data_IF_057306843449
#
_entry.id   IF_057306843449
#
_cell.length_a   1.000
_cell.length_b   1.000
_cell.length_c   1.000
_cell.angle_alpha   90.00
_cell.angle_beta   90.00
_cell.angle_gamma   90.00
#
_symmetry.space_group_name_H-M   'P 1'
#
loop_
_entity.id
_entity.type
_entity.pdbx_description
1 polymer ?
#
# COMPACT_ATOMS: atom_id res chain seq x y z
N UNK A 1 -23.44 -10.87 15.18
CA UNK A 1 -23.27 -10.72 16.38
C UNK A 1 -21.75 -10.14 15.81
N UNK A 2 -22.10 -8.14 16.52
CA UNK A 2 -21.24 -7.82 15.83
C UNK A 2 -20.02 -7.86 17.58
N UNK A 3 -18.89 -8.62 17.10
CA UNK A 3 -17.72 -8.52 18.18
C UNK A 3 -17.21 -6.94 18.07
N UNK A 4 -17.80 -6.61 18.65
CA UNK A 4 -17.01 -4.81 19.28
C UNK A 4 -15.66 -5.52 20.03
N UNK A 5 -14.65 -5.21 19.03
CA UNK A 5 -13.05 -5.41 19.31
C UNK A 5 -12.80 -4.05 20.45
N UNK A 6 -13.18 -4.19 21.84
CA UNK A 6 -12.55 -3.59 22.95
C UNK A 6 -10.79 -3.14 22.67
N UNK A 7 -10.29 -2.49 21.94
CA UNK A 7 -9.18 -2.31 22.13
C UNK A 7 -8.61 -0.79 23.47
N UNK A 8 -8.02 -2.36 24.01
CA UNK A 8 -7.64 -1.95 25.46
C UNK A 8 -6.44 -0.66 24.91
N UNK A 9 -6.78 0.60 25.33
CA UNK A 9 -5.55 1.57 24.88
C UNK A 9 -4.57 1.81 25.81
N UNK A 10 -5.09 0.90 27.18
CA UNK A 10 -4.29 1.34 28.23
C UNK A 10 -2.73 0.26 28.48
N UNK A 11 -2.66 -0.70 27.61
CA UNK A 11 -1.20 -1.35 27.44
C UNK A 11 -0.52 -0.62 26.21
N UNK A 12 0.76 -0.29 26.21
CA UNK A 12 1.73 0.03 25.44
C UNK A 12 1.42 -1.17 24.23
N UNK A 13 0.82 -0.60 22.94
CA UNK A 13 1.24 -1.73 22.12
C UNK A 13 2.67 -2.32 21.72
N UNK A 14 2.57 -3.61 21.39
CA UNK A 14 4.20 -4.06 21.29
C UNK A 14 4.37 -4.89 19.77
N UNK A 15 5.18 -4.78 19.17
CA UNK A 15 6.02 -5.22 17.90
C UNK A 15 5.19 -7.12 18.15
N UNK A 16 4.16 -7.49 17.25
CA UNK A 16 4.48 -9.04 17.36
C UNK A 16 5.53 -9.50 16.47
N UNK A 17 6.09 -10.57 17.31
CA UNK A 17 7.04 -11.24 16.72
C UNK A 17 7.20 -13.03 16.67
N UNK A 18 7.48 -13.40 15.32
CA UNK A 18 7.27 -14.39 14.56
C UNK A 18 9.29 -15.52 15.06
N UNK A 19 9.28 -16.60 15.12
CA UNK A 19 10.53 -17.35 15.12
C UNK A 19 11.12 -17.12 14.26
N UNK A 20 10.37 -17.21 12.62
CA UNK A 20 10.88 -17.16 11.47
C UNK A 20 12.02 -15.92 11.39
N UNK A 21 11.55 -14.58 11.91
CA UNK A 21 12.12 -13.95 12.03
C UNK A 21 13.71 -14.11 12.19
N UNK A 22 14.41 -14.32 13.19
CA UNK A 22 15.24 -15.29 14.32
C UNK A 22 16.11 -16.08 13.06
N UNK A 23 15.59 -16.95 12.28
CA UNK A 23 16.33 -17.76 11.49
C UNK A 23 17.37 -17.34 10.86
N UNK A 24 18.64 -17.76 10.61
CA UNK A 24 19.49 -17.47 9.62
C UNK A 24 18.84 -18.27 8.16
N UNK A 25 19.87 -17.82 7.09
CA UNK A 25 19.24 -17.91 5.90
C UNK A 25 19.07 -19.90 5.64
N UNK A 26 19.54 -20.06 5.98
CA UNK A 26 20.01 -21.79 5.77
C UNK A 26 18.50 -22.67 6.64
N UNK A 27 18.48 -22.04 8.08
CA UNK A 27 17.47 -22.37 9.00
C UNK A 27 16.35 -21.89 8.39
N UNK A 28 16.28 -20.83 8.24
CA UNK A 28 14.78 -20.47 7.03
C UNK A 28 14.45 -21.49 6.38
N UNK A 29 15.15 -22.12 5.23
CA UNK A 29 14.79 -22.45 4.00
C UNK A 29 14.51 -24.07 4.29
N UNK A 30 15.52 -24.90 5.40
CA UNK A 30 14.75 -25.80 6.06
C UNK A 30 13.41 -25.80 6.54
N UNK A 31 13.21 -25.36 6.91
CA UNK A 31 11.95 -24.71 8.08
C UNK A 31 10.99 -24.70 7.16
N UNK A 32 11.22 -23.75 5.68
CA UNK A 32 10.38 -23.66 4.63
C UNK A 32 9.95 -25.09 4.05
N UNK A 33 10.96 -25.68 3.87
CA UNK A 33 10.76 -26.56 3.00
C UNK A 33 9.97 -27.85 4.46
N UNK A 34 10.34 -27.72 5.12
CA UNK A 34 10.21 -28.62 6.36
C UNK A 34 8.34 -28.50 6.56
N UNK A 35 7.88 -26.89 6.73
CA UNK A 35 6.86 -26.68 7.18
C UNK A 35 5.78 -26.80 5.61
N UNK A 36 6.24 -26.86 4.45
CA UNK A 36 5.23 -26.66 3.52
C UNK A 36 4.94 -27.82 3.15
N UNK A 37 5.88 -29.09 3.48
CA UNK A 37 6.10 -30.43 3.08
C UNK A 37 4.68 -31.17 4.04
N UNK A 38 5.00 -30.63 5.21
CA UNK A 38 4.00 -30.94 6.06
C UNK A 38 2.71 -30.56 6.10
N UNK A 39 2.30 -29.42 6.26
CA UNK A 39 0.76 -28.57 6.25
C UNK A 39 0.25 -28.47 4.45
N UNK A 40 1.00 -28.51 3.37
CA UNK A 40 0.32 -28.69 1.85
C UNK A 40 0.46 -27.02 2.02
N UNK A 41 1.23 -26.72 0.10
CA UNK A 41 0.53 -25.47 -0.25
C UNK A 41 -0.44 -24.64 0.69
N UNK A 42 -1.98 -25.24 0.43
CA UNK A 42 -2.56 -23.96 0.65
C UNK A 42 -2.47 -23.56 2.52
N UNK A 43 -2.24 -24.56 2.67
CA UNK A 43 -2.37 -24.46 4.65
C UNK A 43 -1.13 -23.57 4.92
N UNK A 44 -0.13 -23.84 4.40
CA UNK A 44 1.18 -22.92 4.22
C UNK A 44 1.19 -21.81 3.93
N UNK A 45 -0.04 -21.01 2.32
CA UNK A 45 0.11 -19.77 2.66
C UNK A 45 -0.39 -19.24 3.38
N UNK A 46 -1.67 -19.89 4.02
CA UNK A 46 -2.60 -19.55 4.94
C UNK A 46 -2.03 -19.03 6.32
N UNK A 47 -1.03 -19.99 6.40
CA UNK A 47 -0.57 -19.52 7.81
C UNK A 47 0.78 -18.30 7.46
N UNK A 48 1.43 -18.21 6.55
CA UNK A 48 2.38 -17.09 6.32
C UNK A 48 1.38 -15.84 6.36
N UNK A 49 0.22 -15.90 5.47
CA UNK A 49 -0.46 -14.82 5.18
C UNK A 49 -0.89 -13.96 6.68
N UNK A 50 -1.26 -14.53 7.85
CA UNK A 50 -1.47 -14.51 8.97
C UNK A 50 -0.90 -14.25 9.87
N UNK A 51 0.37 -14.33 9.22
CA UNK A 51 1.58 -14.17 10.23
C UNK A 51 1.62 -12.39 9.55
N UNK A 52 1.58 -12.13 8.40
CA UNK A 52 1.42 -10.84 7.67
C UNK A 52 1.12 -9.85 8.21
N UNK A 53 -0.29 -10.54 8.11
CA UNK A 53 -1.58 -9.72 8.82
C UNK A 53 -1.43 -9.68 10.11
N UNK A 54 -0.90 -10.39 11.27
CA UNK A 54 -0.98 -10.08 12.66
C UNK A 54 0.52 -8.98 12.64
N UNK A 55 1.24 -8.66 11.66
CA UNK A 55 2.36 -8.38 12.02
C UNK A 55 2.19 -6.63 11.56
N UNK A 56 1.22 -6.52 10.51
CA UNK A 56 1.02 -5.26 9.93
C UNK A 56 -0.05 -4.71 10.60
N UNK A 57 -1.02 -5.58 10.85
CA UNK A 57 -1.77 -4.63 12.57
C UNK A 57 -1.24 -4.54 13.62
N UNK A 58 -0.20 -5.23 14.15
CA UNK A 58 1.07 -4.28 15.34
C UNK A 58 1.49 -3.15 15.08
N UNK A 59 2.03 -3.01 13.96
CA UNK A 59 2.48 -1.97 13.43
C UNK A 59 1.58 -0.95 13.25
N UNK A 60 0.68 -1.16 12.43
CA UNK A 60 -0.71 0.07 12.34
C UNK A 60 -1.21 0.20 13.75
N UNK A 61 -0.95 -0.45 14.59
CA UNK A 61 -1.60 -0.14 15.98
C UNK A 61 -0.29 1.14 16.49
N UNK A 62 0.95 0.46 16.35
CA UNK A 62 1.74 1.21 17.02
C UNK A 62 2.16 2.69 16.14
N UNK A 63 1.78 2.67 15.06
CA UNK A 63 1.70 4.37 13.96
C UNK A 63 0.40 5.09 14.79
N UNK A 64 -0.88 4.54 14.78
CA UNK A 64 -1.98 5.21 14.94
C UNK A 64 -2.05 5.74 16.61
N UNK A 65 -1.41 4.64 17.67
CA UNK A 65 -0.74 5.22 18.92
C UNK A 65 0.24 6.40 18.92
N UNK A 66 1.03 6.64 18.02
CA UNK A 66 1.93 7.82 17.96
C UNK A 66 3.23 7.41 18.60
N UNK A 67 3.48 5.82 19.04
CA UNK A 67 4.44 5.21 19.34
C UNK A 67 5.83 5.22 18.13
N UNK A 68 4.96 4.75 16.94
CA UNK A 68 6.03 4.95 15.56
C UNK A 68 5.38 6.04 14.68
N UNK A 69 6.35 7.00 14.74
CA UNK A 69 6.71 8.52 13.84
C UNK A 69 6.96 7.32 12.31
N UNK A 70 6.40 7.83 11.55
CA UNK A 70 6.59 7.85 9.85
C UNK A 70 6.73 9.30 9.73
N UNK A 71 8.22 9.13 8.62
CA UNK A 71 8.60 10.42 8.24
C UNK A 71 7.06 11.43 7.52
N UNK A 72 7.02 13.00 7.76
CA UNK A 72 6.06 13.54 7.23
C UNK A 72 6.43 13.00 5.67
N UNK A 73 5.66 12.71 4.89
CA UNK A 73 5.64 12.73 3.71
C UNK A 73 5.49 13.89 2.87
N UNK A 74 6.13 15.03 2.97
CA UNK A 74 6.15 15.92 2.48
C UNK A 74 5.79 15.94 0.81
N UNK A 75 4.75 15.73 0.28
CA UNK A 75 3.80 15.95 -0.75
C UNK A 75 2.56 16.13 -0.67
N UNK A 76 2.38 17.03 -0.69
CA UNK A 76 0.97 17.31 -1.45
C UNK A 76 1.29 17.07 -3.18
N UNK A 77 0.99 16.14 -3.09
CA UNK A 77 0.44 15.66 -4.38
C UNK A 77 -0.70 15.60 -4.96
N UNK A 78 -1.17 17.13 -5.49
CA UNK A 78 -2.63 16.93 -5.95
C UNK A 78 -2.97 15.89 -6.70
N UNK A 79 -4.14 15.09 -6.78
CA UNK A 79 -4.38 14.31 -7.42
C UNK A 79 -4.55 14.38 -8.62
N UNK A 80 -3.94 13.96 -9.67
CA UNK A 80 -4.02 13.35 -11.41
C UNK A 80 -5.67 13.81 -11.94
N UNK A 81 -6.54 13.81 -10.89
CA UNK A 81 -8.10 13.30 -11.18
C UNK A 81 -8.57 13.77 -9.70
N UNK A 82 -10.08 14.40 -9.93
CA UNK A 82 -10.94 14.71 -8.67
C UNK A 82 -12.40 14.09 -9.01
N UNK A 83 -13.08 13.80 -8.59
CA UNK A 83 -14.45 13.00 -8.45
C UNK A 83 -15.56 14.05 -7.86
N UNK A 84 -16.33 14.46 -8.31
CA UNK A 84 -17.32 15.09 -7.33
C UNK A 84 -18.54 14.40 -6.80
N UNK A 85 -18.96 14.58 -6.29
CA UNK A 85 -19.90 14.17 -5.18
C UNK A 85 -21.47 13.20 -6.07
N UNK A 86 -21.64 14.02 -7.44
CA UNK A 86 -22.47 13.26 -8.57
C UNK A 86 -21.92 11.93 -9.06
N UNK A 87 -20.34 11.71 -8.67
CA UNK A 87 -20.23 10.31 -9.16
C UNK A 87 -19.11 10.81 -10.47
N UNK A 88 -19.15 12.18 -11.35
CA UNK A 88 -18.10 12.82 -12.09
C UNK A 88 -17.21 12.48 -11.88
N UNK A 89 -16.08 12.17 -12.90
CA UNK A 89 -14.67 12.31 -12.20
C UNK A 89 -14.24 13.07 -13.49
N UNK A 90 -13.20 13.94 -13.24
CA UNK A 90 -12.76 14.58 -14.85
C UNK A 90 -10.90 15.03 -13.94
N UNK A 91 -9.87 14.85 -15.09
CA UNK A 91 -8.72 15.04 -15.07
C UNK A 91 -8.56 16.25 -14.71
N UNK A 92 -7.55 16.35 -13.91
CA UNK A 92 -6.54 17.79 -13.59
C UNK A 92 -5.48 18.16 -13.17
N UNK A 93 -4.59 19.14 -13.59
CA UNK A 93 -2.99 19.65 -13.91
C UNK A 93 -3.62 19.81 -15.33
N UNK A 94 -2.21 20.53 -15.96
CA UNK A 94 -1.29 20.95 -16.99
C UNK A 94 -1.23 19.09 -17.46
N UNK A 95 -0.44 18.65 -16.37
CA UNK A 95 0.12 17.29 -17.16
C UNK A 95 -0.73 16.35 -17.97
N UNK A 96 -2.30 16.86 -17.92
CA UNK A 96 -3.58 15.88 -18.48
C UNK A 96 -4.03 16.91 -19.37
N UNK A 97 -3.60 18.06 -19.77
CA UNK A 97 -3.89 18.86 -20.59
C UNK A 97 -4.96 20.13 -20.65
N UNK A 98 -5.27 19.71 -18.69
CA UNK A 98 -6.13 20.91 -18.40
C UNK A 98 -5.47 22.34 -17.89
N UNK A 99 -6.43 23.24 -18.19
CA UNK A 99 -5.50 24.57 -17.96
C UNK A 99 -5.40 24.81 -16.58
N UNK A 100 -4.77 25.36 -16.26
CA UNK A 100 -4.30 25.54 -14.90
C UNK A 100 -5.52 26.26 -13.81
N UNK A 101 -6.02 27.22 -14.56
CA UNK A 101 -7.54 28.37 -14.28
C UNK A 101 -8.37 27.02 -13.85
N UNK A 102 -8.78 26.50 -14.96
CA UNK A 102 -9.40 24.98 -14.55
C UNK A 102 -9.20 24.06 -13.23
N UNK A 103 -7.96 24.00 -13.12
CA UNK A 103 -8.04 22.76 -11.85
C UNK A 103 -7.91 23.57 -10.34
N UNK A 104 -7.16 24.72 -10.80
CA UNK A 104 -7.81 25.88 -9.47
C UNK A 104 -9.08 25.94 -9.44
N UNK A 105 -9.69 25.91 -10.15
CA UNK A 105 -11.08 26.29 -9.72
C UNK A 105 -11.66 25.11 -9.59
N UNK A 106 -11.22 23.96 -9.88
CA UNK A 106 -12.07 22.46 -9.43
C UNK A 106 -11.76 22.39 -8.20
N UNK A 107 -10.23 22.32 -7.97
CA UNK A 107 -10.00 22.12 -6.34
C UNK A 107 -10.75 23.27 -5.32
N UNK A 108 -10.89 24.17 -5.75
CA UNK A 108 -11.57 25.47 -4.81
C UNK A 108 -13.05 24.90 -4.86
N UNK A 109 -13.95 24.46 -6.00
CA UNK A 109 -15.05 24.15 -5.29
C UNK A 109 -15.24 22.92 -4.15
N UNK A 110 -14.22 21.89 -3.61
CA UNK A 110 -14.31 21.52 -2.72
C UNK A 110 -14.56 22.05 -1.76
N UNK A 111 -13.80 23.28 -1.73
CA UNK A 111 -13.28 23.75 -0.36
C UNK A 111 -14.90 24.90 0.04
N UNK A 112 -15.83 25.39 -0.68
CA UNK A 112 -16.81 25.27 -0.87
C UNK A 112 -18.10 24.48 -0.55
N UNK A 113 -19.06 24.21 0.54
CA UNK A 113 -20.15 22.73 0.64
C UNK A 113 -21.02 23.48 0.07
N UNK A 114 -21.31 24.20 -1.07
CA UNK A 114 -22.21 24.40 -2.33
C UNK A 114 -22.11 23.58 -3.32
N UNK A 115 -23.36 23.44 -4.22
CA UNK A 115 -23.37 22.73 -5.36
C UNK A 115 -23.13 23.15 -6.42
N UNK A 116 -21.45 22.32 -6.94
CA UNK A 116 -20.37 23.11 -7.89
C UNK A 116 -21.42 22.52 -9.06
N UNK A 117 -22.04 23.86 -10.18
CA UNK A 117 -22.58 23.38 -11.38
C UNK A 117 -21.57 23.06 -11.90
N UNK A 118 -20.97 22.43 -12.83
CA UNK A 118 -19.84 21.93 -13.96
C UNK A 118 -20.01 22.83 -15.28
N UNK A 119 -19.37 23.25 -15.66
CA UNK A 119 -19.08 24.53 -16.32
C UNK A 119 -19.50 23.45 -18.10
N UNK A 120 -20.05 24.18 -18.71
CA UNK A 120 -20.45 23.24 -20.17
C UNK A 120 -18.48 23.10 -20.89
N UNK A 121 -18.24 23.99 -21.05
CA UNK A 121 -16.76 23.83 -21.64
C UNK A 121 -15.71 23.08 -20.82
N UNK A 122 -16.04 22.40 -19.65
CA UNK A 122 -14.89 21.65 -18.38
C UNK A 122 -15.32 20.38 -19.02
N UNK A 123 -16.83 19.78 -19.38
CA UNK A 123 -16.83 18.64 -19.78
C UNK A 123 -15.95 18.14 -20.65
N UNK A 124 -15.41 18.71 -21.54
CA UNK A 124 -14.39 18.14 -22.40
C UNK A 124 -13.88 17.34 -21.21
N UNK A 125 -13.54 17.63 -20.14
CA UNK A 125 -11.96 17.19 -19.37
C UNK A 125 -12.75 15.51 -18.52
N UNK A 126 -14.16 15.58 -18.45
CA UNK A 126 -15.03 14.58 -17.89
C UNK A 126 -14.18 12.93 -18.58
N UNK A 127 -13.71 12.03 -17.55
CA UNK A 127 -13.23 10.74 -17.67
C UNK A 127 -14.71 10.38 -18.35
N UNK A 128 -14.80 9.58 -19.59
CA UNK A 128 -16.21 8.88 -19.70
C UNK A 128 -16.10 7.77 -19.29
N UNK A 129 -17.36 7.15 -18.88
CA UNK A 129 -17.75 6.03 -18.07
C UNK A 129 -16.89 5.22 -18.78
N UNK A 130 -16.58 4.55 -20.12
CA UNK A 130 -16.13 3.92 -20.65
C UNK A 130 -14.73 3.59 -20.06
N UNK A 131 -13.93 5.10 -20.15
CA UNK A 131 -12.50 4.92 -20.05
C UNK A 131 -12.85 4.43 -18.50
N UNK A 132 -13.48 4.52 -17.78
CA UNK A 132 -13.40 4.83 -15.96
C UNK A 132 -13.76 3.11 -16.04
N UNK A 133 -14.88 2.35 -16.27
CA UNK A 133 -14.72 0.99 -16.69
C UNK A 133 -13.61 0.16 -17.20
N UNK A 134 -12.53 1.01 -17.89
CA UNK A 134 -11.77 0.00 -18.50
C UNK A 134 -10.50 0.24 -17.74
N UNK A 135 -10.66 1.14 -16.88
CA UNK A 135 -9.33 1.40 -15.72
C UNK A 135 -9.37 0.48 -14.41
N UNK A 136 -10.86 0.87 -14.43
CA UNK A 136 -11.30 -0.50 -12.93
C UNK A 136 -11.28 -1.41 -13.55
N UNK A 137 -11.35 -2.38 -14.31
CA UNK A 137 -11.06 -3.59 -14.95
C UNK A 137 -9.64 -4.20 -14.71
N UNK A 138 -8.59 -2.85 -15.81
CA UNK A 138 -6.91 -2.74 -15.32
C UNK A 138 -6.80 -3.00 -14.11
N UNK A 139 -7.27 -1.94 -13.57
CA UNK A 139 -6.51 -1.93 -12.12
C UNK A 139 -7.34 -3.29 -11.08
N UNK A 140 -8.36 -4.08 -11.48
CA UNK A 140 -8.87 -5.15 -10.77
C UNK A 140 -7.53 -6.38 -10.98
N UNK A 141 -7.79 -6.54 -12.75
CA UNK A 141 -6.66 -7.61 -13.59
C UNK A 141 -5.06 -7.40 -12.61
N UNK A 142 -4.56 -6.30 -12.30
CA UNK A 142 -3.17 -6.10 -12.03
C UNK A 142 -3.28 -6.14 -10.13
N UNK A 143 -4.92 -6.04 -9.69
CA UNK A 143 -4.22 -6.78 -7.96
C UNK A 143 -4.45 -7.97 -8.45
N UNK A 144 -5.26 -8.42 -9.09
CA UNK A 144 -5.14 -9.91 -9.44
C UNK A 144 -3.96 -10.94 -9.05
N UNK A 145 -2.95 -9.86 -10.31
CA UNK A 145 -2.15 -10.61 -10.50
C UNK A 145 -1.17 -10.51 -9.73
N UNK A 146 -1.08 -8.92 -8.56
CA UNK A 146 0.07 -8.95 -7.71
C UNK A 146 -0.44 -10.36 -6.87
N UNK A 147 -1.98 -10.13 -6.50
CA UNK A 147 -2.35 -11.18 -5.31
C UNK A 147 -1.40 -12.39 -5.76
N UNK A 148 -1.90 -13.06 -6.56
CA UNK A 148 -1.48 -14.13 -7.06
C UNK A 148 0.48 -14.16 -7.11
N UNK A 149 0.94 -13.41 -7.64
CA UNK A 149 2.51 -12.89 -7.73
C UNK A 149 2.91 -13.24 -6.42
N UNK A 150 2.44 -12.24 -5.21
CA UNK A 150 2.79 -12.15 -4.04
C UNK A 150 2.59 -13.40 -3.02
N UNK A 151 1.51 -14.71 -3.59
CA UNK A 151 1.03 -16.03 -3.12
C UNK A 151 2.25 -17.19 -3.88
N UNK A 152 2.63 -16.43 -4.68
CA UNK A 152 3.84 -17.46 -5.20
C UNK A 152 5.31 -17.14 -5.29
N UNK A 153 5.10 -15.73 -4.64
CA UNK A 153 6.47 -15.95 -4.01
C UNK A 153 6.57 -15.98 -2.31
N UNK A 154 5.66 -16.25 -1.44
CA UNK A 154 5.43 -17.03 -0.33
C UNK A 154 5.95 -18.16 -0.60
N UNK A 155 5.36 -19.17 -1.47
CA UNK A 155 5.84 -20.70 -2.08
C UNK A 155 7.11 -20.61 -2.52
N UNK A 156 7.25 -19.58 -2.96
CA UNK A 156 8.94 -20.06 -3.52
C UNK A 156 9.98 -19.80 -2.02
N UNK A 157 9.44 -18.98 -1.48
CA UNK A 157 10.56 -18.56 -0.38
C UNK A 157 10.83 -17.58 -0.36
N UNK A 158 10.63 -16.63 -1.91
CA UNK A 158 11.14 -15.19 -2.36
C UNK A 158 10.74 -14.34 -0.73
N UNK A 159 9.51 -14.23 -0.99
CA UNK A 159 8.23 -13.64 0.23
C UNK A 159 8.71 -14.03 1.44
N UNK A 160 8.77 -13.68 2.75
CA UNK A 160 8.76 -14.21 4.01
C UNK A 160 9.16 -13.35 5.16
N UNK A 161 8.47 -13.13 6.31
CA UNK A 161 8.42 -11.84 7.58
C UNK A 161 10.12 -11.63 7.57
N UNK A 162 10.76 -13.18 7.88
CA UNK A 162 12.42 -12.78 7.74
C UNK A 162 12.89 -12.06 6.92
N UNK A 163 12.44 -11.48 6.01
CA UNK A 163 12.55 -10.84 4.97
C UNK A 163 12.27 -9.32 4.87
N UNK A 164 10.69 -9.61 5.43
CA UNK A 164 9.56 -8.00 5.62
C UNK A 164 10.27 -7.15 6.41
N UNK A 165 10.11 -5.49 5.75
CA UNK A 165 10.75 -4.92 6.66
C UNK A 165 12.22 -3.95 6.35
N UNK A 166 13.00 -4.93 6.05
CA UNK A 166 14.70 -4.83 5.60
C UNK A 166 15.49 -4.17 4.76
N UNK A 167 14.13 -3.88 3.60
CA UNK A 167 14.75 -2.89 3.05
C UNK A 167 13.60 -1.46 2.85
N UNK A 168 12.63 -1.43 4.50
CA UNK A 168 12.08 -0.17 4.48
C UNK A 168 12.07 0.41 5.92
N UNK A 169 13.04 -0.50 6.62
CA UNK A 169 12.94 -0.02 8.02
C UNK A 169 14.75 0.07 8.20
N UNK A 170 15.78 -0.11 7.62
CA UNK A 170 17.47 -0.19 7.43
C UNK A 170 17.04 1.73 6.68
N UNK A 171 17.02 2.22 7.70
CA UNK A 171 17.90 4.12 7.21
C UNK A 171 18.60 2.98 6.17
N UNK A 172 18.71 3.93 4.97
CA UNK A 172 19.82 4.36 4.48
C UNK A 172 21.22 4.11 4.83
N UNK A 173 21.77 3.20 5.15
CA UNK A 173 23.36 3.17 5.68
C UNK A 173 23.62 3.07 4.39
N UNK A 174 23.91 4.22 3.97
CA UNK A 174 25.22 4.22 2.75
C UNK A 174 25.50 3.63 1.77
N UNK A 175 24.38 3.79 0.52
CA UNK A 175 25.58 3.99 -0.81
C UNK A 175 26.71 5.04 -0.70
N UNK A 176 27.50 4.44 -0.39
CA UNK A 176 29.60 4.81 -0.22
C UNK A 176 30.01 4.18 -0.11
N UNK A 177 30.31 2.75 -0.72
CA UNK A 177 31.55 2.29 -0.43
C UNK A 177 31.58 0.94 -1.98
N UNK A 178 31.03 1.57 -3.17
CA UNK A 178 31.32 0.70 -4.41
C UNK A 178 31.77 1.99 -5.40
N UNK A 179 33.05 3.03 -5.07
CA UNK A 179 33.61 3.58 -6.10
C UNK A 179 35.29 3.73 -5.59
N UNK A 180 35.55 3.14 -4.64
CA UNK A 180 37.50 3.45 -4.91
C UNK A 180 38.21 2.06 -5.07
N UNK A 181 38.03 1.81 -6.44
CA UNK A 181 38.92 0.24 -6.84
C UNK A 181 39.15 0.54 -8.26
N UNK A 182 39.49 1.88 -8.74
CA UNK A 182 40.40 2.09 -9.73
C UNK A 182 41.41 3.47 -9.29
N UNK A 183 42.96 2.68 -8.96
CA UNK A 183 44.30 3.48 -9.92
C UNK A 183 44.91 2.25 -9.64
#
# INVERSE_FOLDING_TARGET
MDTDLEVDLTSKPTLVRFVIEDLSPTEWQAEHERVRAELGDEAYLALRESEFKQKSESVLKMIVTGQWKIPSIKGSQQPDRISLANGREFRVGVAQGVPEDISEAMYASFENEGEFEVPEEWLEFEVTAEELAKEERQASEERLRKEEKHKLDILEGRLSLRNFGKGCLTSAESESDLDKGKT
#
